data_IF_623849388606
#
_entry.id   IF_623849388606
#
_cell.length_a   1.000
_cell.length_b   1.000
_cell.length_c   1.000
_cell.angle_alpha   90.00
_cell.angle_beta   90.00
_cell.angle_gamma   90.00
#
_symmetry.space_group_name_H-M   'P 1'
#
loop_
_entity.id
_entity.type
_entity.pdbx_description
1 polymer ?
#
# COMPACT_ATOMS: atom_id res chain seq x y z
N UNK A 1 -1.27 18.09 -28.41
CA UNK A 1 -2.44 17.57 -27.97
C UNK A 1 -3.29 17.07 -26.89
N UNK A 2 -4.23 17.39 -25.99
CA UNK A 2 -4.65 17.75 -24.53
C UNK A 2 -5.38 16.27 -25.04
N UNK A 3 -4.57 14.94 -24.30
CA UNK A 3 -5.39 13.43 -24.18
C UNK A 3 -6.60 13.95 -23.40
N UNK A 4 -7.82 13.56 -23.46
CA UNK A 4 -9.17 13.65 -23.06
C UNK A 4 -9.65 12.36 -22.92
N UNK A 5 -10.17 11.66 -22.08
CA UNK A 5 -11.09 10.18 -21.64
C UNK A 5 -12.01 10.46 -20.86
N UNK A 6 -13.20 9.45 -20.87
CA UNK A 6 -13.98 9.12 -19.87
C UNK A 6 -13.29 8.67 -18.58
N UNK A 7 -12.42 7.71 -18.35
CA UNK A 7 -12.01 7.94 -17.37
C UNK A 7 -10.31 7.45 -17.45
N UNK A 8 -9.40 8.37 -16.45
CA UNK A 8 -8.72 7.96 -16.44
C UNK A 8 -8.36 7.28 -14.96
N UNK A 9 -7.16 6.53 -14.76
CA UNK A 9 -7.05 5.59 -13.69
C UNK A 9 -5.73 5.64 -13.62
N UNK A 10 -5.30 5.57 -12.21
CA UNK A 10 -4.10 6.27 -11.58
C UNK A 10 -3.57 4.49 -11.05
N UNK A 11 -3.26 4.10 -11.28
CA UNK A 11 -2.70 2.59 -11.19
C UNK A 11 -2.93 1.62 -11.43
N UNK A 12 -1.72 0.69 -12.27
CA UNK A 12 -1.97 -0.63 -13.26
C UNK A 12 -1.70 -1.69 -12.06
N UNK A 13 -2.07 -1.38 -10.80
CA UNK A 13 -2.50 -2.54 -9.53
C UNK A 13 -3.82 -3.74 -10.25
N UNK A 14 -3.99 -4.44 -9.72
CA UNK A 14 -4.96 -5.74 -9.66
C UNK A 14 -6.46 -5.02 -9.72
N UNK A 15 -6.70 -3.84 -8.87
CA UNK A 15 -8.05 -2.25 -9.21
C UNK A 15 -8.09 -2.05 -10.62
N UNK A 16 -6.78 -1.42 -10.74
CA UNK A 16 -6.62 -0.69 -12.15
C UNK A 16 -6.70 -1.32 -13.20
N UNK A 17 -6.42 -2.67 -13.35
CA UNK A 17 -6.63 -3.79 -14.35
C UNK A 17 -7.63 -4.14 -14.90
N UNK A 18 -8.41 -4.38 -14.03
CA UNK A 18 -9.68 -4.93 -14.07
C UNK A 18 -10.63 -3.27 -14.61
N UNK A 19 -10.23 -2.56 -13.74
CA UNK A 19 -11.50 -1.24 -13.98
C UNK A 19 -11.23 -1.11 -15.51
N UNK A 20 -9.61 -1.20 -16.08
CA UNK A 20 -9.59 -0.47 -17.56
C UNK A 20 -10.33 -1.80 -18.55
N UNK A 21 -10.34 -3.42 -18.14
CA UNK A 21 -10.95 -4.26 -18.97
C UNK A 21 -12.47 -4.19 -18.48
N UNK A 22 -12.70 -3.54 -17.82
CA UNK A 22 -14.70 -3.22 -17.53
C UNK A 22 -14.76 -1.90 -18.26
N UNK A 23 -14.37 -0.82 -18.14
CA UNK A 23 -14.50 0.20 -19.09
C UNK A 23 -14.50 -0.20 -20.40
N UNK A 24 -13.54 -1.18 -21.05
CA UNK A 24 -13.39 -1.25 -22.57
C UNK A 24 -14.53 -1.79 -22.75
N UNK A 25 -15.13 -3.08 -21.84
CA UNK A 25 -16.74 -4.02 -21.81
C UNK A 25 -17.97 -2.65 -22.06
N UNK A 26 -17.55 -1.66 -21.30
CA UNK A 26 -18.79 -1.15 -21.38
C UNK A 26 -18.46 0.29 -21.79
N UNK A 27 -17.43 0.29 -22.85
CA UNK A 27 -16.89 1.37 -24.04
C UNK A 27 -16.81 2.80 -23.88
N UNK A 28 -16.46 2.74 -22.37
CA UNK A 28 -15.68 3.84 -22.26
C UNK A 28 -14.02 4.18 -22.66
N UNK A 29 -14.33 5.32 -23.11
CA UNK A 29 -12.42 6.14 -23.24
C UNK A 29 -11.98 5.78 -22.05
N UNK A 30 -10.65 5.05 -21.64
CA UNK A 30 -9.84 5.07 -20.70
C UNK A 30 -8.31 5.38 -20.71
N UNK A 31 -7.97 5.56 -19.99
CA UNK A 31 -6.03 5.59 -19.75
C UNK A 31 -5.68 5.25 -18.50
N UNK A 32 -4.77 4.33 -18.64
CA UNK A 32 -4.36 4.01 -17.34
C UNK A 32 -2.64 4.56 -17.19
N UNK A 33 -2.36 5.12 -16.10
CA UNK A 33 -1.22 5.70 -16.04
C UNK A 33 -0.72 4.98 -14.55
N UNK A 34 0.91 4.61 -15.07
CA UNK A 34 1.28 3.54 -13.66
C UNK A 34 2.65 3.92 -13.75
N UNK A 35 3.43 4.48 -12.50
CA UNK A 35 4.67 4.56 -12.53
C UNK A 35 5.80 3.34 -12.89
N UNK A 36 4.91 2.44 -13.05
CA UNK A 36 5.72 1.24 -13.55
C UNK A 36 6.44 0.80 -14.28
N UNK A 37 6.85 0.02 -15.41
CA UNK A 37 7.37 -0.14 -16.49
C UNK A 37 6.04 -1.44 -17.14
N UNK A 38 5.84 -2.20 -16.32
CA UNK A 38 4.75 -3.09 -16.67
C UNK A 38 3.34 -3.32 -15.80
N UNK A 39 2.58 -3.77 -16.32
CA UNK A 39 1.35 -3.85 -15.11
C UNK A 39 1.26 -4.97 -13.94
N UNK A 40 0.43 -4.76 -12.86
CA UNK A 40 0.46 -5.99 -11.90
C UNK A 40 1.20 -5.19 -10.48
N UNK A 41 0.85 -4.19 -9.83
CA UNK A 41 1.19 -3.47 -8.71
C UNK A 41 2.31 -4.15 -8.73
N UNK A 42 2.24 -4.60 -6.58
CA UNK A 42 3.08 -4.79 -6.35
C UNK A 42 2.56 -6.35 -6.14
N UNK A 43 1.60 -7.07 -6.07
CA UNK A 43 1.29 -8.43 -6.21
C UNK A 43 1.84 -9.20 -6.98
N UNK A 44 1.54 -8.50 -8.39
CA UNK A 44 1.71 -9.16 -9.70
C UNK A 44 2.79 -8.64 -10.32
N UNK A 45 3.89 -8.25 -9.83
CA UNK A 45 5.30 -7.49 -10.02
C UNK A 45 5.88 -8.35 -11.39
N UNK A 46 6.06 -7.98 -12.43
CA UNK A 46 6.89 -8.40 -13.60
C UNK A 46 6.40 -9.91 -13.87
N UNK A 47 5.13 -10.38 -13.53
CA UNK A 47 3.87 -11.44 -13.88
C UNK A 47 4.36 -11.86 -15.39
N UNK A 48 3.79 -10.83 -16.20
CA UNK A 48 4.02 -11.25 -17.77
C UNK A 48 5.20 -11.71 -18.50
N UNK A 49 6.88 -10.69 -17.70
CA UNK A 49 8.14 -10.96 -17.90
C UNK A 49 8.64 -12.28 -17.53
N UNK A 50 8.35 -12.73 -16.22
CA UNK A 50 8.25 -13.93 -15.39
C UNK A 50 7.76 -14.79 -16.22
N UNK A 51 6.55 -15.00 -16.76
CA UNK A 51 6.23 -16.23 -17.19
C UNK A 51 6.51 -16.36 -18.81
N UNK A 52 6.91 -15.35 -19.44
CA UNK A 52 7.98 -15.44 -20.71
C UNK A 52 9.19 -15.72 -20.77
N UNK A 53 9.83 -15.57 -19.20
CA UNK A 53 11.62 -15.76 -19.46
C UNK A 53 11.88 -16.97 -18.38
N UNK A 54 11.20 -17.43 -17.56
CA UNK A 54 11.16 -18.17 -16.23
C UNK A 54 9.79 -18.91 -16.15
N UNK A 55 9.23 -19.43 -16.92
CA UNK A 55 8.04 -19.67 -16.61
C UNK A 55 7.79 -20.72 -14.62
N UNK A 56 8.82 -21.10 -15.17
CA UNK A 56 8.83 -22.22 -13.95
C UNK A 56 8.84 -21.77 -12.87
N UNK A 57 9.37 -20.31 -12.29
CA UNK A 57 9.75 -19.35 -11.30
C UNK A 57 7.71 -18.98 -10.89
N UNK A 58 6.80 -18.62 -11.84
CA UNK A 58 5.72 -19.22 -11.17
C UNK A 58 5.30 -19.79 -9.97
N UNK A 59 5.55 -20.97 -10.44
CA UNK A 59 5.33 -22.11 -8.96
C UNK A 59 6.07 -21.52 -8.04
N UNK A 60 6.90 -21.39 -7.75
CA UNK A 60 8.26 -21.06 -6.95
C UNK A 60 7.78 -19.78 -6.09
N UNK A 61 6.72 -18.24 -6.89
CA UNK A 61 6.16 -17.72 -6.18
C UNK A 61 4.67 -18.05 -5.96
N UNK A 62 4.28 -18.92 -6.24
CA UNK A 62 2.83 -19.87 -5.82
C UNK A 62 1.70 -19.23 -6.92
N UNK A 63 0.79 -19.91 -6.55
CA UNK A 63 -0.49 -20.04 -7.16
C UNK A 63 -1.21 -18.28 -7.18
N UNK A 64 -1.28 -18.14 -6.49
CA UNK A 64 -2.12 -16.47 -6.12
C UNK A 64 -0.84 -15.63 -7.02
N UNK A 65 -0.26 -15.54 -7.46
CA UNK A 65 0.58 -14.77 -8.23
C UNK A 65 0.15 -15.15 -9.84
N UNK A 66 0.66 -16.51 -9.91
CA UNK A 66 0.45 -17.33 -11.20
C UNK A 66 -1.14 -16.90 -11.77
N UNK A 67 -1.55 -16.65 -10.65
CA UNK A 67 -3.65 -16.74 -11.09
C UNK A 67 -3.48 -14.82 -11.97
N UNK A 68 -2.62 -14.21 -11.36
CA UNK A 68 -2.34 -12.89 -12.08
C UNK A 68 -2.23 -12.56 -13.24
N UNK A 69 -1.81 -13.40 -14.36
CA UNK A 69 -1.38 -13.59 -15.62
C UNK A 69 -2.46 -13.35 -16.48
N UNK A 70 -3.72 -14.12 -15.99
CA UNK A 70 -5.02 -14.28 -16.57
C UNK A 70 -5.84 -12.91 -16.77
N UNK A 71 -5.58 -11.86 -15.15
CA UNK A 71 -6.14 -10.22 -15.19
C UNK A 71 -5.23 -9.39 -16.21
N UNK A 72 -3.65 -9.77 -16.06
CA UNK A 72 -2.49 -9.09 -16.73
C UNK A 72 -3.22 -9.34 -18.63
N UNK A 73 -3.55 -10.58 -19.08
CA UNK A 73 -4.01 -10.95 -20.24
C UNK A 73 -5.45 -10.49 -20.47
N UNK A 74 -6.27 -10.10 -19.64
CA UNK A 74 -7.53 -9.49 -19.92
C UNK A 74 -7.45 -7.66 -20.30
N UNK A 75 -6.08 -7.17 -19.30
CA UNK A 75 -6.28 -5.80 -19.57
C UNK A 75 -5.04 -5.71 -20.74
N UNK A 76 -4.37 -6.74 -21.19
CA UNK A 76 -4.21 -6.30 -22.64
C UNK A 76 -4.96 -6.19 -23.67
N UNK A 77 -5.99 -7.64 -23.41
CA UNK A 77 -6.93 -7.24 -24.34
C UNK A 77 -8.42 -6.53 -24.88
N UNK A 78 -8.00 -5.03 -23.36
CA UNK A 78 -8.96 -4.22 -23.55
C UNK A 78 -8.58 -3.48 -24.40
N UNK A 79 -7.29 -3.33 -24.87
CA UNK A 79 -6.13 -2.30 -25.68
C UNK A 79 -6.69 -0.98 -25.52
N UNK A 80 -6.76 -0.37 -23.80
CA UNK A 80 -6.70 0.33 -23.20
C UNK A 80 -5.28 1.72 -23.58
N UNK A 81 -5.71 2.87 -23.36
CA UNK A 81 -4.37 3.48 -23.68
C UNK A 81 -3.79 3.28 -21.81
N UNK A 82 -2.41 2.64 -22.38
CA UNK A 82 -1.81 2.07 -21.27
C UNK A 82 0.24 3.43 -20.71
N UNK A 83 -0.15 3.73 -19.99
CA UNK A 83 1.39 5.02 -19.79
C UNK A 83 1.74 4.47 -18.29
N UNK A 84 2.61 3.49 -19.23
CA UNK A 84 3.47 3.13 -18.42
C UNK A 84 5.11 4.27 -17.96
N UNK A 85 5.53 3.98 -16.95
CA UNK A 85 6.21 4.90 -16.40
C UNK A 85 5.63 6.36 -15.59
N UNK A 86 4.55 6.45 -16.43
CA UNK A 86 3.85 8.14 -16.06
C UNK A 86 3.40 8.13 -14.52
N UNK A 87 4.37 8.90 -13.62
CA UNK A 87 4.40 9.12 -12.04
C UNK A 87 3.48 10.21 -12.21
N UNK A 88 1.90 10.04 -11.51
CA UNK A 88 0.93 10.54 -11.21
C UNK A 88 1.39 11.97 -9.94
N UNK A 89 1.83 12.64 -9.82
CA UNK A 89 2.19 14.10 -9.03
C UNK A 89 1.35 15.09 -8.71
N UNK A 90 0.78 15.20 -9.50
CA UNK A 90 -0.99 16.28 -8.89
C UNK A 90 -2.50 15.47 -9.47
N UNK A 91 -3.62 15.84 -8.90
CA UNK A 91 -4.61 15.58 -9.61
C UNK A 91 -5.14 16.68 -9.02
N UNK A 92 -6.28 17.39 -10.10
CA UNK A 92 -7.45 18.26 -9.95
C UNK A 92 -8.68 18.44 -10.39
N UNK A 93 -9.65 17.64 -9.31
CA UNK A 93 -11.01 17.33 -9.69
C UNK A 93 -11.81 17.65 -10.26
N UNK A 94 -11.24 19.04 -10.67
CA UNK A 94 -12.38 20.14 -11.18
C UNK A 94 -12.18 21.45 -11.76
N UNK A 95 -11.93 21.50 -12.08
CA UNK A 95 -11.34 23.13 -13.12
C UNK A 95 -13.02 23.96 -13.32
N UNK A 96 -13.75 24.52 -12.81
CA UNK A 96 -14.97 24.93 -12.52
C UNK A 96 -15.67 25.29 -13.71
N UNK A 97 -14.73 25.52 -15.32
CA UNK A 97 -15.68 25.53 -16.56
C UNK A 97 -15.52 24.03 -17.06
N UNK A 98 -14.75 23.31 -16.82
CA UNK A 98 -14.47 22.24 -17.82
C UNK A 98 -15.70 20.74 -17.66
N UNK A 99 -16.10 20.64 -16.73
CA UNK A 99 -16.52 19.42 -16.05
C UNK A 99 -15.77 18.08 -16.02
N UNK A 100 -14.10 18.49 -16.40
CA UNK A 100 -13.27 17.40 -16.31
C UNK A 100 -12.02 17.71 -15.39
N UNK A 101 -11.62 16.59 -14.18
CA UNK A 101 -10.88 16.61 -14.16
C UNK A 101 -9.60 16.64 -14.29
N UNK A 102 -8.20 16.88 -13.87
CA UNK A 102 -6.92 16.84 -14.99
C UNK A 102 -5.90 15.99 -13.70
N UNK A 103 -5.46 15.16 -14.80
CA UNK A 103 -3.96 14.55 -13.87
C UNK A 103 -2.67 15.14 -14.49
N UNK A 104 -2.18 15.59 -13.67
CA UNK A 104 -0.58 15.66 -13.66
C UNK A 104 0.36 14.55 -13.76
N UNK A 105 0.83 14.74 -14.80
CA UNK A 105 2.08 13.25 -14.82
C UNK A 105 3.05 13.54 -15.06
N UNK A 106 4.36 13.25 -14.89
CA UNK A 106 5.84 12.60 -15.26
C UNK A 106 5.88 11.51 -16.24
N UNK A 107 6.22 11.79 -17.40
CA UNK A 107 6.80 10.30 -18.16
C UNK A 107 8.11 11.09 -18.86
N UNK A 108 9.12 9.75 -19.48
CA UNK A 108 10.29 10.22 -20.00
C UNK A 108 10.85 11.60 -19.42
N UNK A 109 11.22 11.88 -18.82
CA UNK A 109 11.73 13.14 -18.10
C UNK A 109 10.87 14.64 -19.00
N UNK A 110 9.29 14.62 -19.53
CA UNK A 110 8.44 15.49 -19.60
C UNK A 110 7.16 15.19 -18.95
N UNK A 111 6.71 16.14 -18.56
CA UNK A 111 5.45 16.41 -17.53
C UNK A 111 3.71 16.28 -18.73
N UNK A 112 3.52 15.86 -18.48
CA UNK A 112 1.48 15.96 -19.56
C UNK A 112 0.43 15.92 -18.67
N UNK A 113 -0.39 16.66 -19.54
CA UNK A 113 -1.85 16.57 -18.33
C UNK A 113 -2.57 15.96 -19.40
N UNK A 114 -3.42 14.70 -18.65
CA UNK A 114 -4.64 14.13 -19.07
C UNK A 114 -5.74 14.70 -18.42
N UNK A 115 -6.87 14.75 -19.03
CA UNK A 115 -8.09 15.32 -19.21
C UNK A 115 -9.03 14.27 -18.87
N UNK A 116 -10.17 14.32 -17.89
CA UNK A 116 -10.99 13.23 -17.51
C UNK A 116 -12.21 13.20 -17.13
N UNK A 117 -13.38 13.16 -17.65
CA UNK A 117 -14.83 12.86 -16.60
C UNK A 117 -14.74 12.50 -15.22
N UNK A 118 -14.00 11.23 -15.52
CA UNK A 118 -13.69 11.03 -14.00
C UNK A 118 -12.50 10.17 -13.59
N UNK A 119 -11.57 10.43 -12.29
CA UNK A 119 -10.88 9.84 -12.08
C UNK A 119 -10.86 8.48 -10.80
N UNK A 120 -10.39 7.90 -11.75
CA UNK A 120 -10.33 6.35 -10.15
C UNK A 120 -9.17 5.96 -10.06
N UNK A 121 -8.87 6.71 -8.57
CA UNK A 121 -7.77 6.34 -7.83
C UNK A 121 -7.16 4.87 -7.24
N UNK A 122 -6.20 3.88 -7.87
CA UNK A 122 -6.00 3.08 -7.38
C UNK A 122 -4.74 2.69 -6.96
N UNK A 123 -3.58 3.14 -6.11
CA UNK A 123 -2.58 3.10 -5.79
C UNK A 123 -2.21 1.63 -4.93
N UNK A 124 -3.34 1.04 -4.58
CA UNK A 124 -2.80 0.19 -3.71
C UNK A 124 -2.43 0.42 -2.53
N UNK A 125 -1.41 -0.74 -1.83
CA UNK A 125 -1.59 -0.52 -0.12
C UNK A 125 0.45 -0.47 -0.02
N UNK A 126 0.97 0.43 0.90
CA UNK A 126 2.18 0.23 1.16
C UNK A 126 2.41 -0.76 2.41
N UNK A 127 4.00 -1.15 2.41
CA UNK A 127 4.09 -1.56 3.82
C UNK A 127 3.96 -0.58 5.08
N UNK A 128 3.42 -0.77 6.28
CA UNK A 128 3.77 -0.27 7.58
C UNK A 128 5.03 -0.06 7.86
N UNK A 129 5.75 0.54 8.48
CA UNK A 129 7.20 0.88 8.68
C UNK A 129 7.16 0.04 10.08
N UNK A 130 8.08 -0.72 10.39
CA UNK A 130 8.28 -1.19 11.52
C UNK A 130 9.71 -0.40 12.40
N UNK A 131 9.18 0.68 12.78
CA UNK A 131 10.57 1.20 13.19
C UNK A 131 11.36 0.84 14.59
N UNK A 132 12.31 0.00 14.82
CA UNK A 132 12.99 -0.36 15.38
C UNK A 132 14.39 -0.37 16.00
N UNK A 133 15.10 0.18 16.68
CA UNK A 133 16.35 0.61 16.68
C UNK A 133 17.48 0.02 15.48
N UNK A 134 17.60 0.70 14.95
CA UNK A 134 18.69 -0.18 13.66
C UNK A 134 17.93 -0.18 12.43
N UNK A 135 16.73 0.05 12.30
CA UNK A 135 15.71 -0.41 10.82
C UNK A 135 16.13 0.36 9.42
N UNK A 136 17.03 1.37 10.14
CA UNK A 136 17.44 2.01 8.84
C UNK A 136 19.06 1.58 8.34
N UNK A 137 19.66 0.79 9.06
CA UNK A 137 21.13 0.24 8.65
C UNK A 137 20.60 -0.58 6.95
N UNK A 138 21.65 -0.34 6.34
CA UNK A 138 21.77 -1.26 5.12
C UNK A 138 22.19 -2.37 5.89
N UNK A 139 21.00 -3.53 4.36
CA UNK A 139 20.80 -4.77 4.67
C UNK A 139 19.24 -4.85 5.43
N UNK A 140 19.17 -3.94 5.78
CA UNK A 140 17.09 -3.89 6.69
C UNK A 140 16.37 -3.57 5.58
N UNK A 141 15.64 -4.48 4.91
CA UNK A 141 14.38 -4.29 4.16
C UNK A 141 13.15 -4.42 4.45
N UNK A 142 11.89 -4.22 3.78
CA UNK A 142 10.83 -4.78 4.10
C UNK A 142 10.56 -6.18 3.59
N UNK A 143 9.57 -6.85 3.78
CA UNK A 143 9.34 -8.29 3.64
C UNK A 143 8.43 -7.76 1.91
N UNK A 144 7.76 -7.02 1.78
CA UNK A 144 7.77 -6.32 0.11
C UNK A 144 8.66 -6.59 -0.28
N UNK A 145 9.85 -5.24 -0.15
CA UNK A 145 10.86 -5.02 -0.93
C UNK A 145 11.24 -6.44 -1.52
N UNK A 146 11.40 -7.45 -0.15
CA UNK A 146 12.49 -8.74 -0.74
C UNK A 146 11.81 -9.79 -1.33
N UNK A 147 10.19 -9.34 -1.25
CA UNK A 147 9.16 -9.96 -1.89
C UNK A 147 9.12 -9.73 -3.66
N UNK A 148 9.26 -8.55 -3.37
CA UNK A 148 9.12 -7.61 -4.80
C UNK A 148 10.63 -8.12 -5.63
N UNK A 149 11.79 -7.98 -5.43
CA UNK A 149 13.29 -8.36 -5.55
C UNK A 149 13.00 -10.03 -6.31
N UNK A 150 12.38 -10.78 -5.34
CA UNK A 150 12.41 -12.04 -6.05
C UNK A 150 11.24 -12.50 -6.89
N UNK A 151 10.13 -11.30 -7.30
CA UNK A 151 9.16 -11.56 -8.51
C UNK A 151 9.55 -10.88 -9.65
N UNK A 152 10.19 -9.70 -9.12
CA UNK A 152 10.29 -9.15 -10.61
C UNK A 152 11.67 -9.72 -11.29
N UNK A 153 12.67 -9.71 -10.37
CA UNK A 153 14.08 -10.08 -11.08
C UNK A 153 14.84 -11.68 -10.50
N UNK A 154 14.27 -12.68 -9.79
CA UNK A 154 14.36 -13.54 -9.12
C UNK A 154 15.70 -13.54 -8.09
N UNK A 155 15.68 -12.30 -7.54
CA UNK A 155 16.89 -12.07 -6.53
C UNK A 155 16.53 -12.71 -5.31
N UNK A 156 17.58 -13.44 -4.01
CA UNK A 156 17.57 -14.07 -3.26
C UNK A 156 18.24 -13.38 -2.81
N UNK A 157 17.86 -12.88 -0.96
CA UNK A 157 19.21 -13.26 -0.02
C UNK A 157 20.20 -14.08 -0.32
N UNK A 158 21.54 -13.40 -0.16
CA UNK A 158 22.84 -14.46 0.08
C UNK A 158 22.68 -13.97 1.88
N UNK A 159 23.62 -14.93 2.48
CA UNK A 159 24.36 -15.46 4.01
C UNK A 159 22.49 -15.12 4.56
N UNK A 160 23.29 -14.85 6.04
CA UNK A 160 22.12 -14.87 7.28
C UNK A 160 21.11 -14.35 7.29
N UNK A 161 20.00 -14.41 7.18
CA UNK A 161 18.57 -13.59 7.15
C UNK A 161 17.92 -14.00 7.66
N UNK A 162 16.55 -12.77 8.69
CA UNK A 162 15.60 -13.03 9.33
C UNK A 162 14.78 -12.35 9.34
N UNK A 163 13.33 -12.86 8.86
CA UNK A 163 12.08 -12.27 9.37
C UNK A 163 11.68 -11.51 10.24
N UNK A 164 10.94 -10.74 10.71
CA UNK A 164 10.41 -10.16 12.20
C UNK A 164 9.56 -9.33 11.62
N UNK A 165 8.52 -9.41 12.66
CA UNK A 165 7.10 -8.47 12.46
C UNK A 165 5.90 -9.97 12.49
N UNK A 166 4.77 -8.78 12.01
CA UNK A 166 3.41 -9.85 12.13
C UNK A 166 2.99 -9.78 10.60
N UNK A 167 2.10 -10.76 10.36
CA UNK A 167 1.38 -11.11 9.04
C UNK A 167 1.38 -12.03 8.14
N UNK A 168 0.57 -12.10 7.21
CA UNK A 168 0.60 -13.07 5.94
C UNK A 168 1.66 -12.95 5.23
N UNK A 169 2.18 -11.92 4.92
CA UNK A 169 3.36 -11.59 3.87
C UNK A 169 4.24 -12.53 4.31
N UNK A 170 4.66 -12.25 6.11
CA UNK A 170 5.86 -12.70 6.64
C UNK A 170 5.95 -14.14 6.40
N UNK A 171 4.70 -14.72 6.62
CA UNK A 171 4.78 -16.46 6.25
C UNK A 171 4.96 -16.58 4.96
N UNK A 172 4.74 -16.37 3.96
CA UNK A 172 4.75 -16.03 2.35
C UNK A 172 6.03 -16.00 2.30
N UNK A 173 6.52 -14.90 2.29
CA UNK A 173 7.58 -14.62 1.97
C UNK A 173 8.66 -15.54 2.52
N UNK A 174 8.81 -15.72 3.44
CA UNK A 174 9.67 -17.24 4.54
C UNK A 174 9.24 -18.22 3.32
N UNK A 175 8.05 -18.90 3.17
CA UNK A 175 7.52 -19.97 2.30
C UNK A 175 8.37 -19.65 0.77
N UNK A 176 8.21 -18.94 -0.01
CA UNK A 176 8.66 -18.38 -1.50
C UNK A 176 10.10 -18.64 -1.11
N UNK A 177 10.93 -18.30 0.10
CA UNK A 177 12.06 -17.98 0.02
C UNK A 177 12.78 -19.58 0.27
N UNK A 178 12.09 -20.76 0.79
CA UNK A 178 12.00 -21.80 1.01
C UNK A 178 12.35 -22.63 -0.20
N UNK A 179 10.91 -22.29 -0.87
CA UNK A 179 11.29 -22.93 -2.33
C UNK A 179 12.01 -22.63 -3.45
N UNK A 180 12.79 -21.17 -3.08
CA UNK A 180 13.96 -20.89 -3.96
C UNK A 180 15.38 -21.31 -3.44
N UNK A 181 15.31 -22.18 -2.40
CA UNK A 181 16.10 -23.27 -1.97
C UNK A 181 17.50 -22.18 -0.60
N UNK A 182 16.72 -21.03 -0.18
CA UNK A 182 17.00 -20.18 0.90
C UNK A 182 16.33 -20.32 1.81
N UNK A 183 16.37 -20.49 3.16
CA UNK A 183 15.71 -20.51 4.07
C UNK A 183 16.31 -19.74 5.27
N UNK A 184 15.05 -18.92 6.29
CA UNK A 184 15.85 -17.83 6.89
C UNK A 184 16.05 -18.32 8.06
N UNK A 185 17.22 -17.66 9.01
CA UNK A 185 17.44 -18.48 10.13
C UNK A 185 16.91 -18.52 11.49
N UNK A 186 15.78 -17.45 11.36
CA UNK A 186 14.79 -17.59 12.07
C UNK A 186 13.55 -16.63 11.65
N UNK A 187 12.23 -16.57 12.15
CA UNK A 187 11.05 -15.84 11.75
C UNK A 187 10.67 -15.49 13.59
N UNK A 188 10.76 -14.31 13.82
CA UNK A 188 10.60 -13.21 15.17
C UNK A 188 9.14 -12.95 14.93
N UNK A 189 7.96 -13.79 15.32
CA UNK A 189 6.41 -13.21 15.01
C UNK A 189 6.51 -12.06 16.14
N UNK A 190 6.00 -11.07 15.83
CA UNK A 190 5.57 -10.25 17.12
C UNK A 190 4.18 -9.82 17.71
N UNK A 191 3.40 -10.87 17.29
CA UNK A 191 1.86 -11.13 17.33
C UNK A 191 1.78 -11.19 18.84
N UNK A 192 1.01 -10.26 19.14
CA UNK A 192 0.85 -10.08 20.39
C UNK A 192 -0.42 -10.88 21.42
N UNK A 193 -1.40 -10.60 20.85
CA UNK A 193 -3.03 -11.14 21.55
C UNK A 193 -3.81 -11.89 20.62
N UNK A 194 -3.59 -13.26 20.54
CA UNK A 194 -4.58 -14.05 19.00
C UNK A 194 -5.71 -14.35 19.45
N UNK A 195 -5.69 -14.22 20.78
CA UNK A 195 -7.49 -14.64 21.28
C UNK A 195 -8.31 -13.25 20.83
N UNK A 196 -7.69 -11.98 20.32
CA UNK A 196 -8.58 -11.23 19.99
C UNK A 196 -9.24 -11.44 18.90
N UNK A 197 -8.72 -12.45 17.80
CA UNK A 197 -9.39 -12.84 16.68
C UNK A 197 -10.48 -13.67 17.04
N UNK A 198 -10.76 -14.38 18.46
CA UNK A 198 -11.85 -15.13 17.69
C UNK A 198 -13.44 -14.61 18.01
N UNK A 199 -13.63 -13.69 18.67
CA UNK A 199 -14.93 -13.00 17.96
C UNK A 199 -15.50 -13.31 16.41
N UNK A 200 -14.48 -13.19 15.45
CA UNK A 200 -14.27 -12.77 13.95
C UNK A 200 -14.33 -14.41 13.35
N UNK A 201 -14.33 -15.63 14.55
CA UNK A 201 -13.93 -16.76 13.43
C UNK A 201 -15.19 -17.07 12.79
N UNK A 202 -16.33 -16.87 13.01
CA UNK A 202 -17.10 -17.63 12.07
C UNK A 202 -17.14 -16.70 10.54
N UNK A 203 -16.66 -15.04 10.86
CA UNK A 203 -16.50 -14.67 9.37
C UNK A 203 -15.15 -15.37 8.60
N UNK A 204 -14.17 -15.94 9.42
CA UNK A 204 -13.05 -16.47 8.69
C UNK A 204 -13.41 -17.81 8.60
N UNK A 205 -14.26 -18.43 9.04
CA UNK A 205 -14.76 -19.88 8.13
C UNK A 205 -15.71 -19.74 7.48
N UNK A 206 -16.33 -18.75 7.23
CA UNK A 206 -17.17 -18.46 5.91
C UNK A 206 -15.97 -18.20 4.65
N UNK A 207 -15.23 -18.46 4.92
CA UNK A 207 -13.57 -18.09 3.79
C UNK A 207 -12.85 -18.90 3.98
N UNK A 208 -13.00 -20.57 3.70
CA UNK A 208 -12.47 -21.65 3.81
C UNK A 208 -10.96 -21.69 2.97
N UNK A 209 -11.14 -20.36 2.23
CA UNK A 209 -9.82 -20.62 0.91
C UNK A 209 -8.89 -20.02 2.18
N UNK A 210 -8.72 -18.83 2.72
CA UNK A 210 -7.85 -18.33 3.71
C UNK A 210 -6.99 -19.06 4.88
N UNK A 211 -8.13 -19.92 5.65
CA UNK A 211 -8.02 -20.71 6.32
C UNK A 211 -7.00 -21.96 5.59
N UNK A 212 -7.10 -22.65 4.54
CA UNK A 212 -6.18 -23.39 3.95
C UNK A 212 -5.41 -23.11 3.60
N UNK A 213 -4.71 -21.58 3.28
CA UNK A 213 -3.64 -21.47 3.05
C UNK A 213 -2.76 -20.96 3.79
N UNK A 214 -3.56 -20.28 5.07
CA UNK A 214 -2.52 -20.14 6.28
C UNK A 214 -1.85 -21.44 6.83
N UNK A 215 -2.96 -22.26 6.69
CA UNK A 215 -2.27 -24.00 7.05
C UNK A 215 -1.04 -24.70 6.03
N UNK A 216 -1.33 -24.13 5.16
CA UNK A 216 -0.38 -24.26 3.85
C UNK A 216 1.26 -24.12 4.24
N UNK A 217 1.19 -22.76 4.31
CA UNK A 217 2.21 -22.11 4.94
C UNK A 217 2.64 -22.71 6.10
N UNK A 218 2.54 -22.48 6.91
CA UNK A 218 2.63 -23.12 7.87
C UNK A 218 3.23 -24.37 8.14
N UNK A 219 2.36 -25.58 7.58
CA UNK A 219 2.78 -26.63 7.55
C UNK A 219 4.03 -26.78 6.52
N UNK A 220 4.39 -25.77 5.42
CA UNK A 220 5.84 -25.87 4.45
C UNK A 220 6.90 -25.41 5.20
N UNK A 221 6.51 -24.34 5.79
CA UNK A 221 7.70 -23.68 6.99
C UNK A 221 8.26 -24.60 7.98
N UNK A 222 7.23 -25.24 8.78
CA UNK A 222 7.22 -26.76 9.41
C UNK A 222 8.00 -27.63 8.23
N UNK A 223 8.19 -27.76 7.13
CA UNK A 223 8.40 -29.21 6.52
C UNK A 223 10.19 -28.41 6.22
N UNK A 224 10.43 -27.39 5.94
CA UNK A 224 11.34 -26.78 5.96
C UNK A 224 12.36 -26.39 7.35
N UNK A 225 11.43 -27.03 8.45
CA UNK A 225 12.56 -26.66 9.92
C UNK A 225 13.02 -25.06 9.74
N UNK A 226 11.95 -24.62 9.45
CA UNK A 226 12.28 -23.05 9.54
C UNK A 226 11.68 -22.53 11.30
N UNK A 227 12.96 -22.41 11.78
CA UNK A 227 12.64 -21.90 13.25
C UNK A 227 11.53 -20.43 13.61
N UNK A 228 11.23 -20.88 14.48
CA UNK A 228 9.79 -19.97 14.64
C UNK A 228 9.91 -19.08 16.07
N UNK A 229 10.45 -17.70 16.16
CA UNK A 229 9.90 -17.64 17.59
C UNK A 229 8.42 -16.83 17.77
N UNK A 230 7.83 -16.86 18.59
CA UNK A 230 6.29 -16.31 18.88
C UNK A 230 6.42 -15.42 20.11
N UNK A 231 5.38 -14.12 19.77
CA UNK A 231 5.70 -13.76 20.89
C UNK A 231 6.69 -12.68 21.17
N UNK A 232 7.41 -12.52 20.31
CA UNK A 232 9.01 -11.28 20.45
C UNK A 232 8.50 -10.19 20.73
N UNK A 233 8.43 -9.47 22.31
CA UNK A 233 8.23 -8.10 22.84
C UNK A 233 9.42 -6.92 22.75
N UNK A 234 10.38 -7.23 22.31
CA UNK A 234 11.65 -6.43 22.09
C UNK A 234 12.46 -6.56 20.75
N UNK A 235 12.69 -5.61 19.66
CA UNK A 235 13.88 -6.10 18.95
C UNK A 235 14.83 -4.67 18.52
N UNK A 236 15.62 -4.85 18.35
CA UNK A 236 16.81 -3.87 18.19
C UNK A 236 18.10 -4.80 16.93
N UNK A 237 18.16 -4.23 15.79
CA UNK A 237 19.32 -4.16 15.02
C UNK A 237 20.19 -3.55 15.33
N UNK A 238 21.50 -4.22 14.99
CA UNK A 238 22.96 -3.77 15.79
C UNK A 238 24.05 -3.96 14.59
N UNK A 239 25.22 -2.85 14.19
CA UNK A 239 25.65 -3.09 13.62
C UNK A 239 26.00 -1.12 13.15
N UNK A 240 27.50 -1.07 12.58
CA UNK A 240 27.77 0.48 12.08
C UNK A 240 27.22 0.77 10.66
N UNK A 241 28.18 -0.06 9.87
CA UNK A 241 27.56 0.32 8.13
C UNK A 241 26.57 -0.33 7.71
N UNK A 242 26.18 -1.89 8.17
CA UNK A 242 25.29 -2.11 7.37
C UNK A 242 24.50 -3.23 8.94
N UNK A 243 23.81 -4.21 8.80
CA UNK A 243 23.07 -4.87 9.92
C UNK A 243 24.20 -6.51 9.96
N UNK A 244 24.32 -6.39 11.59
CA UNK A 244 25.40 -7.37 11.64
C UNK A 244 25.09 -8.52 12.87
N UNK A 245 23.87 -7.87 13.63
CA UNK A 245 23.42 -8.69 14.36
C UNK A 245 21.69 -8.35 14.56
N UNK A 246 21.04 -9.33 15.23
CA UNK A 246 19.70 -8.52 15.64
C UNK A 246 19.67 -9.16 17.11
N UNK A 247 19.18 -8.56 17.86
CA UNK A 247 18.93 -8.38 19.33
C UNK A 247 17.10 -8.95 19.65
N UNK A 248 16.83 -9.59 20.41
CA UNK A 248 15.04 -9.73 20.18
C UNK A 248 14.87 -10.54 21.66
N UNK A 249 13.86 -10.00 22.72
CA UNK A 249 13.53 -11.22 24.00
C UNK A 249 12.25 -11.75 23.36
N UNK A 250 12.15 -12.73 23.39
CA UNK A 250 11.40 -13.89 23.13
C UNK A 250 10.92 -14.66 25.17
N UNK A 251 9.80 -14.80 25.19
CA UNK A 251 9.31 -15.39 26.45
C UNK A 251 10.15 -15.14 28.17
N UNK A 252 10.43 -13.50 28.07
CA UNK A 252 11.74 -12.95 28.64
C UNK A 252 13.02 -13.25 28.46
N UNK A 253 13.85 -14.47 27.81
CA UNK A 253 14.76 -14.69 27.49
C UNK A 253 15.58 -13.23 26.25
N UNK A 254 16.64 -12.84 26.29
CA UNK A 254 17.39 -12.10 25.15
C UNK A 254 17.79 -12.55 24.59
N UNK A 255 17.60 -12.72 23.46
CA UNK A 255 18.48 -13.78 22.11
C UNK A 255 18.82 -13.03 21.19
N UNK A 256 20.52 -13.34 20.53
CA UNK A 256 21.28 -12.90 19.74
C UNK A 256 21.40 -13.71 18.70
N UNK A 257 21.26 -12.98 17.03
CA UNK A 257 21.77 -14.24 16.53
C UNK A 257 22.47 -12.78 15.15
N UNK A 258 23.69 -13.67 14.47
CA UNK A 258 24.18 -12.88 13.73
C UNK A 258 23.40 -12.80 12.09
N UNK A 259 23.58 -11.85 11.93
CA UNK A 259 22.60 -11.61 10.28
C UNK A 259 22.95 -10.35 9.35
N UNK A 260 23.23 -11.23 7.86
CA UNK A 260 23.48 -10.22 7.02
C UNK A 260 22.29 -9.48 5.76
N UNK A 261 21.15 -9.97 6.59
CA UNK A 261 19.62 -8.87 5.95
C UNK A 261 18.53 -9.30 7.17
N UNK A 262 18.07 -8.20 7.79
CA UNK A 262 16.82 -8.10 8.20
C UNK A 262 15.48 -8.25 7.21
N UNK A 263 14.69 -8.55 7.44
CA UNK A 263 13.02 -8.39 6.68
C UNK A 263 12.10 -7.80 7.26
N UNK A 264 11.53 -6.92 7.83
CA UNK A 264 10.64 -6.08 8.67
C UNK A 264 9.32 -6.26 7.93
N UNK A 265 8.08 -6.98 8.69
CA UNK A 265 6.91 -6.62 7.99
C UNK A 265 6.15 -6.31 9.58
N UNK A 266 4.86 -5.28 9.24
CA UNK A 266 4.01 -5.09 10.45
C UNK A 266 3.06 -4.82 9.91
N UNK A 267 2.66 -5.37 8.68
CA UNK A 267 1.33 -5.22 8.02
C UNK A 267 1.52 -4.33 6.53
N UNK A 268 0.50 -3.88 5.76
CA UNK A 268 -0.04 -3.10 5.30
C UNK A 268 -0.72 -2.12 5.50
N UNK A 269 -1.00 -0.85 4.85
CA UNK A 269 -1.57 0.60 4.69
C UNK A 269 -2.00 0.86 3.25
N UNK A 270 -3.22 1.46 3.50
CA UNK A 270 -3.26 2.19 2.06
C UNK A 270 -2.20 3.34 1.86
N UNK A 271 -2.16 3.51 0.49
CA UNK A 271 -1.40 4.71 -0.14
C UNK A 271 -2.44 5.51 -0.53
N UNK A 272 -2.10 6.38 0.49
CA UNK A 272 -3.35 7.25 0.61
C UNK A 272 -3.14 8.83 -0.16
N UNK A 273 -1.72 8.92 -0.34
CA UNK A 273 -0.93 10.27 -0.38
C UNK A 273 -1.85 11.35 -1.65
N UNK A 274 -2.24 10.64 -2.87
CA UNK A 274 -3.06 11.26 -3.57
C UNK A 274 -4.36 11.62 -3.05
N UNK A 275 -5.48 10.60 -2.18
CA UNK A 275 -5.89 10.68 -1.72
C UNK A 275 -6.43 12.26 -0.69
N UNK A 276 -5.18 12.31 -0.06
CA UNK A 276 -5.01 13.00 1.20
C UNK A 276 -4.59 14.68 0.65
N UNK A 277 -4.01 14.15 -0.83
CA UNK A 277 -3.91 15.78 -1.79
C UNK A 277 -5.07 16.31 -2.28
N UNK A 278 -5.97 15.46 -2.40
CA UNK A 278 -7.18 15.99 -2.77
C UNK A 278 -8.21 16.58 -1.82
N UNK A 279 -7.76 16.32 -0.43
CA UNK A 279 -8.55 16.71 0.61
C UNK A 279 -10.14 15.72 0.91
N UNK A 280 -9.91 14.78 0.24
CA UNK A 280 -11.03 13.54 0.15
C UNK A 280 -11.39 13.26 1.94
N UNK A 281 -12.49 12.92 2.03
CA UNK A 281 -12.99 12.73 3.52
C UNK A 281 -11.98 11.40 4.00
N UNK A 282 -11.51 11.21 5.14
CA UNK A 282 -10.56 9.88 5.60
C UNK A 282 -11.55 9.91 6.89
N UNK A 283 -11.52 8.92 7.30
CA UNK A 283 -12.17 7.88 8.99
C UNK A 283 -10.83 7.40 9.06
N UNK A 284 -10.80 7.17 10.57
CA UNK A 284 -9.36 6.03 11.04
C UNK A 284 -10.69 4.62 11.45
N UNK A 285 -9.54 3.73 10.50
CA UNK A 285 -10.11 2.71 11.24
C UNK A 285 -8.88 1.66 12.34
N UNK A 286 -9.45 1.60 13.26
CA UNK A 286 -9.06 1.18 14.13
C UNK A 286 -8.62 -0.45 14.19
N UNK A 287 -9.27 -1.36 13.24
CA UNK A 287 -8.54 -2.58 13.25
C UNK A 287 -7.33 -2.91 12.60
N UNK A 288 -7.30 -1.65 11.47
CA UNK A 288 -6.25 -2.01 10.65
C UNK A 288 -5.13 -0.74 11.03
N UNK A 289 -5.79 0.66 12.15
CA UNK A 289 -4.75 1.08 12.40
C UNK A 289 -4.26 2.17 11.33
N UNK A 290 -5.02 2.27 10.58
CA UNK A 290 -4.71 2.83 9.27
C UNK A 290 -5.82 4.33 9.02
N UNK A 291 -5.55 5.68 8.26
CA UNK A 291 -6.47 6.07 7.82
C UNK A 291 -6.58 6.09 6.15
N UNK A 292 -8.45 5.70 6.30
CA UNK A 292 -8.35 5.63 5.03
C UNK A 292 -9.58 6.42 4.04
N UNK A 293 -9.83 7.07 3.03
CA UNK A 293 -11.30 7.50 2.71
C UNK A 293 -12.55 6.89 2.94
N UNK A 294 -13.28 7.84 2.84
CA UNK A 294 -14.74 7.64 3.72
C UNK A 294 -15.17 7.48 1.91
N UNK A 295 -15.79 6.34 1.52
CA UNK A 295 -16.51 5.77 0.43
C UNK A 295 -17.67 5.07 0.34
N UNK A 296 -18.55 5.08 -0.45
CA UNK A 296 -19.75 4.69 -0.68
C UNK A 296 -19.35 3.35 -0.91
N UNK A 297 -20.57 2.38 -1.43
CA UNK A 297 -20.28 1.12 -1.01
C UNK A 297 -19.87 0.89 -3.10
N UNK A 298 -19.95 1.83 -3.93
CA UNK A 298 -19.39 1.58 -5.22
C UNK A 298 -17.96 2.71 -5.78
N UNK A 299 -17.48 2.91 -4.12
CA UNK A 299 -15.96 4.04 -4.12
C UNK A 299 -15.97 4.97 -4.42
N UNK A 300 -17.09 5.57 -4.77
CA UNK A 300 -16.96 7.09 -4.73
C UNK A 300 -16.90 7.98 -3.37
N UNK A 301 -15.94 9.19 -3.75
CA UNK A 301 -15.44 9.69 -2.78
C UNK A 301 -16.27 10.49 -2.11
N UNK A 302 -15.86 11.57 -1.70
CA UNK A 302 -16.25 12.92 -0.52
C UNK A 302 -16.21 13.91 -2.35
N UNK A 303 -15.80 13.90 -3.05
CA UNK A 303 -15.16 14.61 -4.50
C UNK A 303 -16.19 14.00 -5.92
N UNK A 304 -16.90 14.39 -6.15
CA UNK A 304 -17.94 13.28 -7.26
C UNK A 304 -17.05 12.95 -8.59
N UNK A 305 -16.44 13.91 -8.70
CA UNK A 305 -15.51 13.07 -10.11
C UNK A 305 -14.56 12.02 -9.48
N UNK A 306 -13.84 12.12 -8.22
CA UNK A 306 -12.86 10.97 -8.14
C UNK A 306 -13.63 9.32 -7.29
N UNK A 307 -13.16 8.72 -7.66
CA UNK A 307 -13.36 7.28 -7.05
C UNK A 307 -11.93 6.34 -6.39
N UNK A 308 -12.10 5.63 -5.56
CA UNK A 308 -10.99 5.21 -5.14
C UNK A 308 -11.43 3.50 -5.39
N UNK A 309 -10.55 2.31 -5.74
CA UNK A 309 -10.59 1.15 -5.35
C UNK A 309 -9.36 0.39 -5.10
N UNK A 310 -9.42 -0.53 -4.66
CA UNK A 310 -8.76 -1.48 -4.38
C UNK A 310 -8.21 -0.99 -3.22
N UNK A 311 -7.17 -1.94 -2.51
CA UNK A 311 -5.95 -1.29 -1.10
C UNK A 311 -6.10 -0.04 -0.81
N UNK A 312 -6.41 1.07 -1.86
CA UNK A 312 -6.03 2.23 -1.24
C UNK A 312 -7.60 2.87 -0.34
N UNK A 313 -8.24 2.08 -0.77
CA UNK A 313 -10.00 2.23 -0.31
C UNK A 313 -9.93 2.06 1.00
N UNK A 314 -8.93 0.78 1.72
CA UNK A 314 -8.87 0.06 2.34
C UNK A 314 -8.75 -1.27 2.29
N UNK A 315 -8.10 -2.27 3.03
CA UNK A 315 -7.08 -3.39 3.27
C UNK A 315 -8.36 -4.36 2.67
N UNK A 316 -8.10 -5.02 1.25
CA UNK A 316 -9.08 -6.38 1.21
C UNK A 316 -8.13 -7.79 0.35
N UNK A 317 -7.10 -7.06 -0.14
CA UNK A 317 -6.45 -7.96 -0.75
C UNK A 317 -6.35 -8.03 -2.16
N UNK A 318 -5.87 -8.80 -3.02
CA UNK A 318 -5.40 -8.44 -4.78
C UNK A 318 -6.61 -8.78 -4.83
N UNK A 319 -7.65 -10.08 -4.74
CA UNK A 319 -8.53 -10.46 -5.35
C UNK A 319 -9.93 -9.63 -4.61
N UNK A 320 -10.08 -9.04 -3.71
CA UNK A 320 -10.92 -7.88 -3.45
C UNK A 320 -10.59 -6.45 -3.98
N UNK A 321 -9.16 -6.61 -4.34
CA UNK A 321 -8.85 -5.30 -5.17
C UNK A 321 -9.70 -5.38 -6.32
N UNK A 322 -9.27 -6.43 -7.29
CA UNK A 322 -9.76 -6.68 -8.53
C UNK A 322 -11.39 -6.29 -8.57
N UNK A 323 -12.15 -7.27 -7.91
CA UNK A 323 -13.65 -6.64 -7.31
C UNK A 323 -14.39 -5.07 -7.54
N UNK A 324 -13.19 -4.19 -6.48
CA UNK A 324 -13.52 -2.82 -6.39
C UNK A 324 -13.29 -2.36 -7.62
N UNK A 325 -12.39 -2.35 -8.42
CA UNK A 325 -11.57 -2.42 -9.34
C UNK A 325 -13.36 -1.92 -10.63
N UNK A 326 -14.05 -3.36 -10.66
CA UNK A 326 -14.87 -3.17 -11.42
C UNK A 326 -16.41 -2.53 -11.04
N UNK A 327 -16.41 -2.60 -9.54
CA UNK A 327 -17.28 -2.00 -9.38
C UNK A 327 -17.24 -0.44 -9.14
N UNK A 328 -16.07 -0.30 -8.96
CA UNK A 328 -16.16 1.36 -9.31
C UNK A 328 -16.35 1.70 -10.69
N UNK A 329 -16.10 0.79 -11.88
CA UNK A 329 -16.40 1.20 -12.96
C UNK A 329 -17.45 1.24 -13.25
N UNK A 330 -18.20 0.07 -12.92
CA UNK A 330 -19.58 0.55 -12.93
C UNK A 330 -20.46 1.08 -12.47
N UNK A 331 -20.05 1.71 -11.57
CA UNK A 331 -20.56 3.28 -10.96
C UNK A 331 -19.77 4.45 -11.69
N UNK A 332 -18.73 4.54 -12.04
CA UNK A 332 -18.32 5.46 -12.86
C UNK A 332 -19.24 5.67 -14.65
N UNK A 333 -19.27 4.33 -14.81
CA UNK A 333 -20.39 4.33 -15.90
C UNK A 333 -21.69 4.71 -16.06
N UNK A 334 -22.33 4.37 -15.14
CA UNK A 334 -23.65 5.00 -14.46
C UNK A 334 -23.42 6.54 -14.56
N UNK A 335 -22.26 6.93 -13.52
CA UNK A 335 -22.00 8.72 -13.68
C UNK A 335 -22.00 9.60 -14.71
N UNK A 336 -21.80 8.50 -15.69
CA UNK A 336 -21.53 9.46 -17.30
C UNK A 336 -22.28 9.17 -18.51
N UNK A 337 -23.91 8.05 -17.88
CA UNK A 337 -25.21 8.13 -18.51
C UNK A 337 -24.37 7.11 -19.66
N UNK A 338 -23.36 6.16 -19.54
CA UNK A 338 -23.01 4.98 -20.78
C UNK A 338 -24.31 4.04 -20.04
N UNK A 339 -24.72 3.43 -19.27
CA UNK A 339 -25.35 2.49 -18.72
C UNK A 339 -26.27 3.39 -17.59
N UNK A 340 -27.80 2.38 -17.60
CA UNK A 340 -28.59 2.72 -16.95
C UNK A 340 -27.98 2.84 -15.39
N UNK A 341 -28.94 3.59 -14.06
CA UNK A 341 -28.60 2.95 -12.71
C UNK A 341 -29.17 1.21 -12.29
N UNK A 342 -29.84 1.12 -12.87
CA UNK A 342 -30.33 -0.64 -13.33
C UNK A 342 -29.40 -1.76 -13.53
N UNK A 343 -28.69 -1.32 -14.59
CA UNK A 343 -27.86 -2.11 -15.34
C UNK A 343 -26.37 -1.91 -14.55
N UNK A 344 -26.19 -0.95 -14.07
CA UNK A 344 -25.14 -0.37 -13.13
C UNK A 344 -25.25 -1.77 -11.72
N UNK A 345 -26.73 -1.86 -11.09
CA UNK A 345 -27.04 -2.81 -10.21
C UNK A 345 -26.65 -4.42 -10.44
N UNK A 346 -27.23 -4.23 -11.64
CA UNK A 346 -27.30 -5.70 -12.09
C UNK A 346 -26.32 -6.30 -12.55
N UNK A 347 -25.03 -5.41 -12.83
CA UNK A 347 -23.82 -6.05 -13.50
C UNK A 347 -22.90 -6.04 -12.49
N UNK A 348 -22.96 -5.37 -11.47
CA UNK A 348 -22.06 -5.10 -10.13
C UNK A 348 -22.69 -6.72 -9.14
N UNK A 349 -23.98 -7.02 -9.41
CA UNK A 349 -24.91 -8.13 -8.37
C UNK A 349 -23.42 -9.45 -8.02
N UNK A 350 -22.74 -9.70 -9.28
CA UNK A 350 -22.24 -11.02 -8.62
C UNK A 350 -20.83 -10.66 -8.12
N UNK A 351 -20.18 -9.31 -8.54
CA UNK A 351 -18.87 -8.46 -8.40
C UNK A 351 -19.02 -8.19 -6.74
N UNK A 352 -20.07 -7.52 -6.27
CA UNK A 352 -19.82 -7.35 -4.65
C UNK A 352 -20.72 -8.40 -4.11
N UNK A 353 -21.23 -9.61 -4.67
CA UNK A 353 -21.21 -10.73 -3.52
C UNK A 353 -19.88 -11.76 -3.36
N UNK A 354 -18.89 -11.51 -4.38
CA UNK A 354 -17.71 -11.67 -4.42
C UNK A 354 -16.63 -10.66 -3.44
N UNK A 355 -17.00 -9.54 -3.39
CA UNK A 355 -16.89 -8.56 -2.54
C UNK A 355 -16.82 -9.00 -1.15
N UNK A 356 -17.77 -8.62 -0.97
CA UNK A 356 -18.41 -9.69 0.86
C UNK A 356 -18.14 -10.86 1.50
N UNK A 357 -17.73 -11.75 0.37
CA UNK A 357 -16.88 -12.86 0.83
C UNK A 357 -15.42 -12.48 1.33
N UNK A 358 -15.04 -11.62 -0.11
CA UNK A 358 -13.60 -11.20 0.81
C UNK A 358 -13.10 -10.35 1.88
N UNK A 359 -14.37 -9.57 2.08
CA UNK A 359 -14.53 -8.79 3.25
C UNK A 359 -14.68 -9.58 4.33
N UNK A 360 -15.44 -10.48 4.53
CA UNK A 360 -15.54 -11.74 5.88
C UNK A 360 -14.73 -11.97 6.27
N UNK A 361 -13.70 -12.17 5.48
CA UNK A 361 -12.49 -13.05 6.17
C UNK A 361 -11.34 -12.05 7.04
N UNK A 362 -11.36 -10.14 6.70
CA UNK A 362 -11.00 -9.48 7.33
C UNK A 362 -11.31 -9.44 8.79
N UNK A 363 -12.10 -9.27 9.27
CA UNK A 363 -12.10 -8.84 10.84
C UNK A 363 -11.39 -9.77 11.62
N UNK A 364 -11.27 -11.04 11.27
CA UNK A 364 -10.44 -12.13 12.19
C UNK A 364 -8.92 -11.61 11.62
N UNK A 365 -8.42 -11.55 10.34
CA UNK A 365 -7.28 -11.42 9.96
C UNK A 365 -6.42 -10.24 10.99
N UNK A 366 -7.36 -8.87 10.77
CA UNK A 366 -7.13 -7.70 11.18
C UNK A 366 -6.98 -7.37 12.58
N UNK A 367 -7.94 -8.84 13.69
CA UNK A 367 -7.99 -8.65 14.57
C UNK A 367 -6.49 -9.28 15.20
N UNK A 368 -6.03 -10.34 14.26
CA UNK A 368 -5.13 -11.42 14.70
C UNK A 368 -3.71 -10.98 14.55
N UNK A 369 -3.28 -9.77 13.51
CA UNK A 369 -2.67 -9.49 12.88
C UNK A 369 -2.43 -7.55 13.29
N UNK A 370 -3.29 -7.38 14.55
CA UNK A 370 -3.52 -6.11 14.86
C UNK A 370 -1.90 -5.51 15.65
N UNK A 371 -1.40 -4.67 14.76
CA UNK A 371 -0.28 -3.79 15.32
C UNK A 371 -0.04 -3.62 17.07
N UNK A 372 0.87 -4.42 17.41
CA UNK A 372 0.62 -3.41 19.18
C UNK A 372 1.83 -2.34 19.48
N UNK A 373 1.23 -1.47 20.86
CA UNK A 373 1.64 -0.14 20.46
C UNK A 373 3.18 0.06 20.29
N UNK A 374 3.48 -0.85 20.97
CA UNK A 374 5.47 -0.62 20.70
C UNK A 374 5.54 -0.79 19.31
N UNK A 375 5.49 -1.30 18.25
CA UNK A 375 5.38 -1.49 17.01
C UNK A 375 5.36 -0.43 16.25
N UNK A 376 4.50 0.64 16.50
CA UNK A 376 4.05 1.48 15.66
C UNK A 376 4.04 3.05 16.23
N UNK A 377 4.61 2.81 17.55
CA UNK A 377 5.27 4.32 18.21
C UNK A 377 5.95 3.68 19.07
N UNK A 378 7.35 3.53 18.53
CA UNK A 378 8.78 3.13 19.48
C UNK A 378 8.65 3.79 20.55
N UNK A 379 9.29 3.49 21.61
CA UNK A 379 9.45 3.67 22.81
C UNK A 379 11.07 4.15 23.35
N UNK A 380 11.68 3.50 22.07
CA UNK A 380 12.95 4.13 22.70
C UNK A 380 13.27 5.18 21.48
N UNK A 381 14.09 6.55 22.72
CA UNK A 381 13.90 7.87 22.18
C UNK A 381 14.94 7.76 21.25
N UNK A 382 15.95 7.07 20.70
CA UNK A 382 17.18 7.37 19.59
C UNK A 382 16.35 6.41 18.59
N UNK A 383 15.39 5.62 17.93
CA UNK A 383 14.70 5.25 16.97
C UNK A 383 14.28 6.63 15.89
N UNK A 384 15.01 6.22 14.88
CA UNK A 384 14.18 7.33 13.99
C UNK A 384 12.97 6.58 13.45
N UNK A 385 12.55 7.94 13.02
CA UNK A 385 10.96 7.77 12.76
C UNK A 385 10.79 8.12 11.57
N UNK A 386 11.77 9.31 11.15
CA UNK A 386 11.40 9.98 9.88
C UNK A 386 12.89 10.09 9.48
N UNK A 387 12.79 9.03 7.93
CA UNK A 387 14.17 8.89 7.45
C UNK A 387 14.54 10.01 6.49
N UNK A 388 13.79 10.35 6.06
CA UNK A 388 13.84 11.64 5.42
C UNK A 388 15.05 12.51 5.72
N UNK A 389 13.94 13.03 7.05
CA UNK A 389 14.74 14.29 7.90
C UNK A 389 15.49 13.78 9.42
N UNK A 390 15.85 12.47 9.04
CA UNK A 390 16.64 11.73 10.52
C UNK A 390 16.16 12.12 12.14
N UNK A 391 14.79 12.82 11.34
CA UNK A 391 14.26 13.01 12.92
C UNK A 391 13.97 11.57 13.69
N UNK A 392 14.06 11.71 15.13
CA UNK A 392 14.08 10.52 15.81
C UNK A 392 12.24 10.60 17.04
N UNK A 393 12.62 9.24 17.76
CA UNK A 393 11.02 9.37 18.99
C UNK A 393 11.43 10.09 19.91
N UNK A 394 12.29 10.48 20.56
CA UNK A 394 12.72 11.74 21.43
C UNK A 394 12.45 12.87 21.27
N UNK A 395 12.88 13.07 20.27
CA UNK A 395 12.43 14.68 19.24
C UNK A 395 10.88 14.74 19.25
N UNK A 396 10.14 13.66 18.89
CA UNK A 396 8.56 13.82 18.63
C UNK A 396 8.36 14.04 20.09
N UNK A 397 8.51 13.21 20.72
CA UNK A 397 7.88 13.16 22.21
C UNK A 397 7.88 14.60 22.75
N UNK A 398 9.25 14.94 22.80
CA UNK A 398 9.65 16.16 23.50
C UNK A 398 9.07 17.60 23.25
N UNK A 399 8.94 17.36 21.59
CA UNK A 399 7.88 18.47 21.08
C UNK A 399 6.27 18.31 21.23
N UNK A 400 5.92 17.31 21.44
CA UNK A 400 4.74 17.08 21.79
C UNK A 400 4.32 17.43 23.48
N UNK A 401 5.03 17.18 24.37
CA UNK A 401 5.00 17.19 26.25
C UNK A 401 5.66 18.32 26.14
N UNK A 402 6.61 19.11 25.64
CA UNK A 402 7.10 20.35 26.62
C UNK A 402 6.53 21.79 25.29
N UNK A 403 6.35 21.38 24.26
CA UNK A 403 5.75 22.53 23.22
C UNK A 403 4.20 22.68 22.89
N UNK A 404 3.82 21.27 23.57
CA UNK A 404 2.14 21.31 22.93
C UNK A 404 1.59 21.19 21.43
N UNK A 405 2.62 20.66 21.07
CA UNK A 405 2.51 19.83 19.38
C UNK A 405 1.23 19.16 19.71
N UNK A 406 -0.07 20.00 18.83
CA UNK A 406 -0.99 19.30 18.81
C UNK A 406 -1.43 18.68 17.60
N UNK A 407 -0.35 18.26 16.61
CA UNK A 407 -0.42 17.53 15.90
C UNK A 407 0.34 17.23 14.55
N UNK A 408 0.46 16.29 13.53
CA UNK A 408 1.55 15.74 12.66
C UNK A 408 1.78 17.52 11.86
N UNK A 409 0.81 18.45 11.82
CA UNK A 409 0.98 19.70 10.44
C UNK A 409 1.74 21.08 11.63
N UNK A 410 2.13 21.13 12.65
CA UNK A 410 2.43 21.75 13.33
C UNK A 410 4.15 20.72 13.39
N UNK A 411 3.96 19.77 13.53
CA UNK A 411 5.58 19.40 13.68
C UNK A 411 6.32 19.25 12.41
N UNK A 412 5.75 19.66 11.53
CA UNK A 412 6.56 19.91 10.39
C UNK A 412 7.17 21.32 10.38
N UNK A 413 6.65 22.43 11.31
CA UNK A 413 7.20 23.32 11.19
C UNK A 413 8.39 23.91 12.71
N UNK A 414 8.01 22.30 13.41
CA UNK A 414 9.76 22.45 14.54
C UNK A 414 10.80 21.80 13.92
N UNK A 415 10.63 20.90 13.15
CA UNK A 415 11.28 19.65 12.90
C UNK A 415 11.55 19.47 11.34
N UNK A 416 10.64 19.90 10.74
CA UNK A 416 10.52 19.24 9.22
C UNK A 416 9.93 17.96 9.16
N UNK A 417 9.30 17.16 10.38
CA UNK A 417 9.22 15.71 10.33
C UNK A 417 8.01 15.70 9.21
N UNK A 418 7.92 14.82 8.25
CA UNK A 418 6.99 14.48 7.00
C UNK A 418 7.20 15.43 5.73
N UNK A 419 7.90 16.15 5.55
CA UNK A 419 8.67 17.43 4.58
C UNK A 419 9.18 16.61 3.27
N UNK A 420 10.14 15.58 4.02
CA UNK A 420 11.06 15.16 2.98
C UNK A 420 10.41 14.46 1.68
N UNK A 421 10.96 13.86 0.78
CA UNK A 421 10.27 13.51 -0.67
C UNK A 421 9.29 12.43 -0.55
N UNK A 422 9.56 11.70 0.79
CA UNK A 422 8.08 10.78 0.80
C UNK A 422 6.65 11.06 1.43
N UNK A 423 6.98 12.82 1.49
CA UNK A 423 5.33 13.59 2.11
C UNK A 423 5.04 12.98 3.01
N UNK A 424 6.04 11.81 3.77
CA UNK A 424 4.79 11.50 5.11
C UNK A 424 4.13 10.19 5.38
N UNK A 425 4.50 9.28 3.88
CA UNK A 425 4.27 8.62 3.57
C UNK A 425 4.52 7.46 4.65
N UNK A 426 6.04 7.26 4.58
CA UNK A 426 6.67 6.36 5.65
C UNK A 426 6.36 6.70 7.03
N UNK A 427 6.45 7.77 7.91
CA UNK A 427 6.60 8.20 9.22
C UNK A 427 4.72 9.02 9.48
N UNK A 428 3.79 9.08 8.83
CA UNK A 428 3.22 9.51 8.97
C UNK A 428 2.29 8.45 9.83
N UNK A 429 1.71 7.75 9.55
CA UNK A 429 1.26 6.82 10.91
C UNK A 429 2.05 6.70 12.13
N UNK A 430 3.26 6.18 12.29
CA UNK A 430 4.20 6.30 13.61
C UNK A 430 3.51 7.63 14.30
N UNK A 431 3.87 8.95 13.30
CA UNK A 431 4.19 9.71 14.41
C UNK A 431 2.66 10.64 14.67
N UNK A 432 1.50 10.13 13.88
CA UNK A 432 0.53 10.32 14.65
C UNK A 432 0.17 9.12 15.87
N UNK A 433 0.49 8.22 16.15
CA UNK A 433 0.42 7.29 17.06
C UNK A 433 1.39 7.52 18.31
N UNK A 434 2.42 7.92 17.72
CA UNK A 434 3.29 8.60 18.84
C UNK A 434 2.38 10.23 19.39
N UNK A 435 1.74 11.01 18.62
CA UNK A 435 1.20 12.17 19.62
C UNK A 435 -0.15 11.52 19.75
N UNK A 436 -0.59 10.80 19.70
CA UNK A 436 -1.91 10.03 20.46
C UNK A 436 -1.63 9.69 21.72
N UNK A 437 -0.28 8.73 21.77
CA UNK A 437 -0.01 8.08 22.90
C UNK A 437 0.35 9.83 24.01
N UNK A 438 1.02 10.72 23.33
CA UNK A 438 2.10 11.99 24.17
C UNK A 438 0.53 12.40 24.46
N UNK A 439 -0.42 12.48 23.75
CA UNK A 439 -1.60 13.29 23.88
C UNK A 439 -2.76 12.64 25.46
N UNK A 440 -2.72 11.27 25.14
CA UNK A 440 -3.95 10.43 25.83
C UNK A 440 -5.18 10.38 25.18
N UNK A 441 -4.81 10.94 24.19
CA UNK A 441 -5.97 11.28 23.29
C UNK A 441 -6.35 9.91 21.51
N UNK A 442 -7.48 9.60 21.31
CA UNK A 442 -7.60 9.01 20.23
C UNK A 442 -6.80 9.26 18.95
N UNK A 443 -6.18 8.71 18.09
CA UNK A 443 -5.84 8.95 16.93
C UNK A 443 -6.47 9.66 15.97
N UNK A 444 -7.93 10.01 15.71
CA UNK A 444 -8.69 10.38 15.08
C UNK A 444 -8.59 11.78 15.26
N UNK A 445 -8.93 12.03 16.38
CA UNK A 445 -8.53 13.84 16.58
C UNK A 445 -7.66 13.93 16.48
N UNK A 446 -6.02 13.30 16.52
CA UNK A 446 -5.22 13.97 16.10
C UNK A 446 -4.56 14.03 14.79
N UNK A 447 -5.14 13.34 13.85
CA UNK A 447 -5.76 13.79 12.35
C UNK A 447 -4.41 13.44 11.93
N UNK A 448 -4.13 13.82 10.67
CA UNK A 448 -3.22 13.61 9.63
C UNK A 448 -2.24 14.63 9.17
N UNK A 449 -1.32 14.27 7.98
CA UNK A 449 -0.68 15.16 7.70
C UNK A 449 -1.49 15.97 6.39
N UNK A 450 -1.68 17.18 6.06
CA UNK A 450 -1.93 18.05 5.02
C UNK A 450 -0.99 17.87 3.64
N UNK A 451 -1.47 16.80 2.76
CA UNK A 451 -0.41 16.29 2.07
C UNK A 451 -0.75 17.62 0.88
N UNK A 452 0.09 17.95 -0.08
CA UNK A 452 0.19 18.75 -1.15
C UNK A 452 0.88 18.71 -2.12
N UNK A 453 0.50 18.89 -3.71
CA UNK A 453 1.38 18.40 -4.49
C UNK A 453 2.29 19.78 -4.53
N UNK A 454 3.51 18.96 -5.12
CA UNK A 454 3.60 17.64 -6.19
C UNK A 454 3.52 16.38 -4.89
N UNK A 455 2.87 15.27 -4.77
CA UNK A 455 3.10 14.19 -4.08
C UNK A 455 4.18 12.99 -4.39
N UNK A 456 5.00 13.19 -5.48
CA UNK A 456 6.26 12.61 -5.66
C UNK A 456 7.13 13.62 -6.18
N UNK A 457 8.36 13.35 -6.11
CA UNK A 457 9.61 14.54 -6.34
C UNK A 457 9.22 14.99 -7.86
N UNK A 458 9.06 15.84 -8.32
CA UNK A 458 9.36 16.60 -9.94
C UNK A 458 10.77 17.48 -10.04
N UNK A 459 11.24 17.38 -10.99
CA UNK A 459 12.27 18.35 -11.00
C UNK A 459 12.03 19.77 -11.86
N UNK A 460 12.58 20.74 -11.84
CA UNK A 460 12.29 22.51 -12.17
C UNK A 460 12.30 21.94 -13.62
N UNK A 461 12.89 21.04 -14.54
CA UNK A 461 13.35 20.75 -15.70
C UNK A 461 12.21 20.02 -16.45
N UNK A 462 11.38 19.21 -15.20
CA UNK A 462 10.00 18.42 -15.89
C UNK A 462 9.04 19.31 -15.77
N UNK A 463 8.76 20.07 -14.83
CA UNK A 463 8.33 21.52 -15.23
C UNK A 463 7.93 22.57 -15.97
N UNK A 464 9.09 22.76 -16.42
CA UNK A 464 9.62 23.79 -17.15
C UNK A 464 8.72 23.46 -18.64
N UNK A 465 8.37 22.16 -18.73
CA UNK A 465 8.02 20.96 -20.02
C UNK A 465 6.83 21.13 -19.94
N UNK A 466 5.78 21.64 -19.21
CA UNK A 466 4.31 21.93 -19.33
C UNK A 466 4.45 22.91 -20.49
N UNK A 467 3.37 22.70 -21.03
CA UNK A 467 2.50 23.52 -22.39
C UNK A 467 2.11 24.91 -21.68
N UNK A 468 2.39 25.89 -21.79
CA UNK A 468 2.35 27.70 -21.77
C UNK A 468 0.56 27.69 -21.93
N UNK A 469 0.21 27.13 -22.90
CA UNK A 469 -0.94 26.87 -23.05
C UNK A 469 -2.27 26.86 -22.32
N UNK A 470 -1.52 25.67 -21.62
CA UNK A 470 -2.11 25.35 -19.90
C UNK A 470 -2.23 26.37 -19.28
N UNK A 471 -1.57 27.69 -19.29
CA UNK A 471 -0.98 28.59 -17.90
C UNK A 471 -1.96 29.42 -18.43
N UNK A 472 -2.23 30.14 -19.23
CA UNK A 472 -3.33 30.57 -19.91
C UNK A 472 -5.16 30.86 -18.98
N UNK A 473 -5.38 29.40 -19.57
CA UNK A 473 -6.68 28.98 -18.68
C UNK A 473 -6.80 28.82 -17.18
N UNK A 474 -5.31 28.48 -16.40
CA UNK A 474 -5.33 28.64 -15.26
C UNK A 474 -5.12 29.92 -14.63
N UNK A 475 -4.61 30.97 -14.78
CA UNK A 475 -4.52 32.14 -14.96
C UNK A 475 -5.86 33.13 -15.37
N UNK A 476 -7.30 33.04 -15.86
CA UNK A 476 -8.31 33.54 -15.56
C UNK A 476 -8.25 34.26 -14.03
N UNK A 477 -7.59 35.65 -14.45
CA UNK A 477 -7.75 36.64 -14.09
C UNK A 477 -8.57 37.76 -14.65
#
# INVERSE_FOLDING_TARGET
MTASCDLAIVGAGPAGMAAAATAAELGLSSVVLDEQPEPGGQIYRGIERLAATRPQHLALVGADYAAGLELARAFRKAKTDYCDGAQVWQIEPDAAELQEGRVFYRRNGATGILHAKKILIAPGAMERPLPVPGWTLPGVLTCGAAQTLLKANGLIPKGRFVLAGCGPLLLLLAAQLARAGVKPAAILETTFNRWAALPHLAGFLAAPAYLGKGLALLRELKAAEVVMYKGVTQLAIHGDTQAREIEFVCNGTTHREPVDSVFLHQGVVPNGNLAWSLNLAHEWDDAQRCFRPKLDAWGRSSVPAVLVAGDAGGIVGAKGAEVMGQVATFAAAADLAKITDADCVQRAQAARAALAKHRAARPFLDALYRPHQRWIAPPEADTVVCRCEEIRAGEIRTLVTGQNCPGPNQMKSFVRCGMGPCQGRLCGLTVVEMIAECRGVPVSEVGYYRIRPPVKPVTVGDLATLDVATREDAVGL
#
